data_IF_654506456457
#
_entry.id   IF_654506456457
#
_cell.length_a   1.000
_cell.length_b   1.000
_cell.length_c   1.000
_cell.angle_alpha   90.00
_cell.angle_beta   90.00
_cell.angle_gamma   90.00
#
_symmetry.space_group_name_H-M   'P 1'
#
loop_
_entity.id
_entity.type
_entity.pdbx_description
1 polymer ?
#
# COMPACT_ATOMS: atom_id res chain seq x y z
N UNK A 1 -4.81 44.15 40.19
CA UNK A 1 -4.53 45.27 38.37
C UNK A 1 -3.19 45.19 37.63
N UNK A 2 -3.17 43.98 37.52
CA UNK A 2 -1.36 44.13 36.94
C UNK A 2 -1.81 43.10 35.53
N UNK A 3 -1.98 43.78 34.19
CA UNK A 3 -1.64 43.45 32.91
C UNK A 3 -0.35 43.39 32.67
N UNK A 4 0.45 42.10 32.43
CA UNK A 4 1.78 42.17 31.87
C UNK A 4 1.54 41.36 30.41
N UNK A 5 1.18 42.46 29.74
CA UNK A 5 1.27 41.24 28.02
C UNK A 5 2.74 40.90 27.57
N UNK A 6 2.83 39.64 27.82
CA UNK A 6 3.54 38.82 27.34
C UNK A 6 3.69 38.39 25.70
N UNK A 7 4.22 39.47 24.95
CA UNK A 7 4.40 39.26 23.40
C UNK A 7 5.61 38.16 23.07
N UNK A 8 5.18 37.12 23.16
CA UNK A 8 6.74 36.24 23.01
C UNK A 8 6.48 35.86 21.25
N UNK A 9 8.07 36.18 20.98
CA UNK A 9 7.85 36.55 19.33
C UNK A 9 7.50 34.60 18.80
N UNK A 10 6.79 34.94 17.69
CA UNK A 10 6.91 33.41 16.89
C UNK A 10 8.78 33.42 16.70
N UNK A 11 9.32 32.42 17.08
CA UNK A 11 10.73 32.44 16.56
C UNK A 11 10.00 31.04 15.13
N UNK A 12 9.55 31.55 13.77
CA UNK A 12 10.38 31.23 12.87
C UNK A 12 11.08 30.42 12.86
N UNK A 13 10.86 28.66 13.73
CA UNK A 13 11.27 27.80 12.80
C UNK A 13 11.38 27.79 11.10
N UNK A 14 12.22 28.21 10.37
CA UNK A 14 12.75 27.63 9.37
C UNK A 14 12.82 26.47 8.88
N UNK A 15 11.23 26.18 8.31
CA UNK A 15 10.73 24.71 7.75
C UNK A 15 12.10 24.60 6.35
N UNK A 16 13.06 24.00 6.70
CA UNK A 16 13.66 23.33 5.85
C UNK A 16 13.21 22.50 4.88
N UNK A 17 12.69 23.48 4.22
CA UNK A 17 11.77 22.02 3.40
C UNK A 17 12.14 20.88 2.81
N UNK A 18 11.34 19.79 3.16
CA UNK A 18 12.19 18.97 2.86
C UNK A 18 12.46 17.97 1.55
N UNK A 19 11.11 18.99 0.87
CA UNK A 19 11.34 18.83 -0.59
C UNK A 19 12.28 18.40 -1.41
N UNK A 20 13.37 19.38 -0.93
CA UNK A 20 15.01 19.41 -1.62
C UNK A 20 16.14 17.59 -1.80
N UNK A 21 15.35 17.22 -0.35
CA UNK A 21 16.35 15.52 -0.58
C UNK A 21 15.85 14.63 -0.80
N UNK A 22 14.37 14.72 -1.45
CA UNK A 22 13.83 13.86 -2.39
C UNK A 22 14.51 13.32 -3.33
N UNK A 23 14.59 14.35 -4.60
CA UNK A 23 14.84 14.24 -5.74
C UNK A 23 15.60 13.91 -6.03
N UNK A 24 16.87 13.94 -5.06
CA UNK A 24 18.05 13.21 -6.10
C UNK A 24 18.01 11.70 -5.47
N UNK A 25 17.26 11.38 -4.84
CA UNK A 25 17.07 9.90 -4.41
C UNK A 25 15.99 9.11 -5.81
N UNK A 26 15.21 9.79 -6.07
CA UNK A 26 14.23 9.69 -7.54
C UNK A 26 15.31 9.45 -8.93
N UNK A 27 16.46 10.50 -9.18
CA UNK A 27 16.94 10.53 -9.88
C UNK A 27 17.89 9.16 -10.04
N UNK A 28 18.48 8.99 -9.27
CA UNK A 28 19.37 8.04 -8.69
C UNK A 28 18.61 6.39 -8.95
N UNK A 29 17.76 6.76 -8.67
CA UNK A 29 16.63 5.11 -8.92
C UNK A 29 16.17 4.70 -10.07
N UNK A 30 15.75 6.06 -11.05
CA UNK A 30 15.60 6.22 -12.39
C UNK A 30 16.69 5.45 -13.04
N UNK A 31 17.65 6.12 -12.81
CA UNK A 31 19.46 5.95 -13.51
C UNK A 31 19.30 4.36 -13.37
N UNK A 32 19.31 3.73 -11.98
CA UNK A 32 19.65 2.43 -11.33
C UNK A 32 18.79 1.13 -12.45
N UNK A 33 17.51 2.01 -12.50
CA UNK A 33 16.39 1.09 -13.48
C UNK A 33 16.84 1.11 -14.95
N UNK A 34 17.28 2.21 -15.52
CA UNK A 34 17.78 2.46 -16.80
C UNK A 34 18.93 1.65 -16.83
N UNK A 35 20.36 1.10 -15.93
CA UNK A 35 21.33 0.82 -16.36
C UNK A 35 20.36 -1.17 -15.87
N UNK A 36 19.95 -1.32 -15.14
CA UNK A 36 19.27 -2.64 -14.97
C UNK A 36 18.46 -2.96 -16.52
N UNK A 37 17.76 -2.30 -16.84
CA UNK A 37 17.49 -2.83 -18.37
C UNK A 37 18.21 -2.61 -19.16
N UNK A 38 19.40 -1.87 -19.47
CA UNK A 38 20.65 -2.10 -20.44
C UNK A 38 21.10 -3.26 -20.18
N UNK A 39 21.34 -3.98 -19.01
CA UNK A 39 22.24 -4.90 -18.37
C UNK A 39 21.28 -5.64 -19.48
N UNK A 40 19.91 -5.97 -19.09
CA UNK A 40 18.96 -7.62 -19.27
C UNK A 40 18.93 -7.16 -20.93
N UNK A 41 18.84 -6.22 -21.72
CA UNK A 41 19.08 -6.15 -22.90
C UNK A 41 20.42 -6.83 -23.85
N UNK A 42 21.50 -6.18 -22.97
CA UNK A 42 23.06 -7.00 -23.42
C UNK A 42 22.88 -8.00 -23.59
N UNK A 43 22.19 -8.59 -22.58
CA UNK A 43 22.19 -10.14 -21.68
C UNK A 43 21.51 -10.73 -22.92
N UNK A 44 19.87 -10.28 -23.30
CA UNK A 44 19.43 -11.10 -24.32
C UNK A 44 19.96 -10.87 -25.94
N UNK A 45 20.70 -10.15 -26.17
CA UNK A 45 21.29 -9.92 -27.16
C UNK A 45 22.61 -11.29 -27.22
N UNK A 46 23.42 -11.09 -26.02
CA UNK A 46 24.63 -12.30 -26.35
C UNK A 46 24.13 -13.33 -26.29
N UNK A 47 22.84 -13.63 -25.11
CA UNK A 47 22.56 -14.94 -25.70
C UNK A 47 21.99 -15.26 -26.79
N UNK A 48 20.76 -14.63 -27.51
CA UNK A 48 20.72 -14.74 -28.64
C UNK A 48 21.66 -14.67 -30.21
N UNK A 49 23.13 -14.32 -29.57
CA UNK A 49 23.88 -14.46 -30.42
C UNK A 49 24.81 -15.91 -30.63
N UNK A 50 24.69 -16.91 -29.27
CA UNK A 50 25.50 -17.30 -28.94
C UNK A 50 24.35 -18.78 -29.22
N UNK A 51 23.17 -18.60 -29.06
CA UNK A 51 21.78 -19.69 -29.53
C UNK A 51 21.67 -19.89 -31.19
N UNK A 52 22.67 -20.33 -31.46
CA UNK A 52 22.12 -20.05 -33.22
C UNK A 52 21.07 -20.87 -33.62
N UNK A 53 21.11 -21.95 -33.02
CA UNK A 53 19.74 -23.48 -32.91
C UNK A 53 18.62 -23.26 -32.62
N UNK A 54 18.27 -22.24 -31.92
CA UNK A 54 17.06 -22.07 -31.12
C UNK A 54 15.61 -21.46 -32.01
N UNK A 55 14.67 -21.89 -32.62
CA UNK A 55 13.48 -21.41 -32.90
C UNK A 55 13.42 -19.62 -32.97
N UNK A 56 12.93 -19.01 -33.77
CA UNK A 56 12.59 -17.72 -33.34
C UNK A 56 11.53 -17.63 -32.79
N UNK A 57 11.15 -18.04 -32.90
CA UNK A 57 9.30 -17.45 -32.42
C UNK A 57 9.56 -17.87 -30.81
N UNK A 58 10.04 -18.77 -30.02
CA UNK A 58 10.18 -18.60 -28.42
C UNK A 58 10.87 -17.87 -27.91
N UNK A 59 12.41 -17.81 -28.61
CA UNK A 59 13.31 -16.99 -28.60
C UNK A 59 12.91 -15.14 -28.31
N UNK A 60 12.22 -14.91 -29.74
CA UNK A 60 11.47 -13.31 -29.33
C UNK A 60 10.64 -13.28 -28.12
N UNK A 61 9.87 -14.42 -28.11
CA UNK A 61 8.57 -14.13 -26.83
C UNK A 61 8.93 -14.38 -25.92
N UNK A 62 10.56 -15.34 -25.37
CA UNK A 62 11.00 -14.78 -23.95
C UNK A 62 11.91 -13.74 -23.67
N UNK A 63 12.32 -13.11 -25.16
CA UNK A 63 13.02 -11.81 -24.77
C UNK A 63 11.58 -10.44 -24.28
N UNK A 64 10.72 -10.58 -25.43
CA UNK A 64 10.03 -9.52 -24.79
C UNK A 64 8.96 -10.29 -23.24
N UNK A 65 8.79 -11.44 -23.03
CA UNK A 65 8.09 -11.67 -21.98
C UNK A 65 9.28 -10.84 -20.52
N UNK A 66 10.68 -11.63 -20.96
CA UNK A 66 11.12 -11.06 -19.60
C UNK A 66 11.75 -9.51 -19.66
N UNK A 67 11.85 -8.66 -21.05
CA UNK A 67 11.86 -7.42 -20.61
C UNK A 67 10.89 -6.65 -20.35
N UNK A 68 9.77 -7.18 -20.41
CA UNK A 68 8.18 -6.54 -19.85
C UNK A 68 7.91 -7.05 -18.26
N UNK A 69 8.69 -8.18 -17.84
CA UNK A 69 9.04 -8.45 -16.51
C UNK A 69 9.78 -7.58 -15.79
N UNK A 70 10.93 -7.42 -16.61
CA UNK A 70 12.19 -6.50 -15.52
C UNK A 70 11.59 -5.35 -15.17
N UNK A 71 10.95 -4.60 -16.35
CA UNK A 71 10.21 -3.41 -16.60
C UNK A 71 9.19 -2.78 -15.49
N UNK A 72 8.49 -3.76 -15.54
CA UNK A 72 7.20 -3.60 -14.72
C UNK A 72 7.84 -3.72 -13.16
N UNK A 73 8.83 -4.91 -12.64
CA UNK A 73 9.24 -5.29 -11.53
C UNK A 73 10.33 -4.36 -10.90
N UNK A 74 11.64 -3.93 -12.08
CA UNK A 74 12.30 -2.44 -11.40
C UNK A 74 11.22 -1.34 -11.20
N UNK A 75 10.20 -1.27 -12.40
CA UNK A 75 9.85 0.24 -11.66
C UNK A 75 8.72 0.16 -10.45
N UNK A 76 8.30 -1.34 -10.07
CA UNK A 76 7.65 -1.24 -8.86
C UNK A 76 8.61 -1.22 -7.53
N UNK A 77 9.73 -1.70 -7.96
CA UNK A 77 10.71 -1.70 -6.73
C UNK A 77 11.26 -0.19 -6.57
N UNK A 78 11.84 0.42 -8.07
CA UNK A 78 12.96 1.52 -7.62
C UNK A 78 11.28 2.46 -7.42
N UNK A 79 9.89 3.39 -7.89
CA UNK A 79 8.79 3.90 -7.81
C UNK A 79 7.94 3.46 -6.74
N UNK A 80 8.45 2.41 -5.55
CA UNK A 80 7.41 2.26 -4.36
C UNK A 80 6.28 3.44 -3.90
N UNK A 81 7.22 4.37 -4.04
CA UNK A 81 6.34 5.36 -2.90
C UNK A 81 5.76 6.65 -4.12
N UNK A 82 5.54 6.23 -5.49
CA UNK A 82 5.06 6.78 -6.30
C UNK A 82 3.37 6.68 -6.55
N UNK A 83 2.54 7.66 -7.32
CA UNK A 83 1.10 6.88 -7.59
C UNK A 83 1.39 6.08 -8.56
N UNK A 84 0.58 5.40 -8.86
CA UNK A 84 0.10 4.30 -9.59
C UNK A 84 0.12 4.66 -11.03
N UNK A 85 -0.13 5.81 -11.28
CA UNK A 85 0.21 6.38 -12.90
C UNK A 85 1.21 6.23 -13.03
N UNK A 86 2.14 7.08 -12.51
CA UNK A 86 3.56 7.64 -12.67
C UNK A 86 4.04 6.09 -12.78
N UNK A 87 4.10 5.04 -12.04
CA UNK A 87 4.85 3.83 -11.99
C UNK A 87 3.90 3.50 -13.30
N UNK A 88 3.52 3.09 -13.92
CA UNK A 88 2.67 2.89 -14.84
C UNK A 88 3.04 3.17 -16.29
N UNK A 89 3.07 4.78 -16.13
CA UNK A 89 4.09 5.61 -17.18
C UNK A 89 5.54 5.27 -17.65
N UNK A 90 6.31 5.40 -16.47
CA UNK A 90 7.34 4.88 -16.59
C UNK A 90 7.82 3.78 -16.54
N UNK A 91 7.19 2.49 -16.43
CA UNK A 91 7.37 0.82 -16.80
C UNK A 91 6.92 0.96 -18.21
N UNK A 92 6.43 1.79 -18.98
CA UNK A 92 5.76 1.68 -20.34
C UNK A 92 7.33 2.21 -21.07
N UNK A 93 7.66 3.51 -20.61
CA UNK A 93 8.69 4.33 -21.04
C UNK A 93 10.22 2.92 -21.40
N UNK A 94 10.17 2.52 -20.24
CA UNK A 94 11.17 1.77 -20.16
C UNK A 94 11.00 0.59 -20.82
N UNK A 95 10.03 0.07 -20.96
CA UNK A 95 9.40 -0.87 -21.73
C UNK A 95 10.00 -0.99 -23.92
N UNK A 96 9.63 0.54 -24.24
CA UNK A 96 9.72 0.94 -25.25
C UNK A 96 11.34 1.15 -25.38
N UNK A 97 12.17 1.89 -24.21
CA UNK A 97 13.21 1.79 -24.79
C UNK A 97 13.88 0.72 -24.93
N UNK A 98 13.61 0.14 -23.87
CA UNK A 98 14.37 -1.18 -23.95
C UNK A 98 13.93 -2.28 -25.31
N UNK A 99 12.81 -2.19 -25.74
CA UNK A 99 12.24 -2.59 -26.98
C UNK A 99 13.33 -2.55 -28.16
N UNK A 100 13.13 -0.62 -28.15
CA UNK A 100 14.09 -0.04 -29.39
C UNK A 100 15.45 -0.17 -29.13
N UNK A 101 15.98 -0.51 -27.55
CA UNK A 101 17.27 -0.86 -27.77
C UNK A 101 18.13 -2.39 -28.35
N UNK A 102 17.20 -3.31 -28.12
CA UNK A 102 17.11 -4.87 -28.25
C UNK A 102 16.84 -4.65 -30.04
N UNK A 103 16.32 -3.65 -30.69
CA UNK A 103 15.96 -3.55 -32.46
C UNK A 103 17.39 -3.32 -33.09
N UNK A 104 17.83 -2.15 -32.61
CA UNK A 104 19.17 -1.17 -32.51
C UNK A 104 20.27 -2.40 -32.24
N UNK A 105 20.49 -2.97 -31.94
CA UNK A 105 21.28 -3.61 -31.05
C UNK A 105 21.59 -5.53 -32.33
N UNK A 106 20.21 -5.69 -32.97
CA UNK A 106 19.87 -6.88 -33.70
C UNK A 106 19.77 -6.55 -34.94
N UNK A 107 19.98 -5.55 -35.47
CA UNK A 107 19.60 -5.05 -36.66
C UNK A 107 17.85 -5.21 -37.37
N UNK A 108 17.36 -4.87 -36.21
CA UNK A 108 15.70 -4.96 -36.07
C UNK A 108 15.11 -6.41 -36.60
N UNK A 109 15.77 -7.08 -35.98
CA UNK A 109 15.63 -8.37 -35.87
C UNK A 109 14.40 -8.48 -34.87
N UNK A 110 14.73 -8.47 -33.91
CA UNK A 110 14.48 -8.62 -32.68
C UNK A 110 13.84 -6.92 -32.05
N UNK A 111 12.53 -7.08 -31.43
CA UNK A 111 11.78 -5.93 -30.73
C UNK A 111 11.36 -5.29 -31.68
N UNK A 112 11.04 -3.40 -31.34
CA UNK A 112 10.10 -3.01 -32.33
C UNK A 112 10.86 -2.49 -33.34
N UNK A 113 10.60 -2.70 -34.85
CA UNK A 113 11.30 -1.63 -35.94
C UNK A 113 11.56 -0.03 -35.70
N UNK A 114 12.53 0.40 -36.44
CA UNK A 114 13.13 1.93 -36.35
C UNK A 114 11.53 2.67 -36.35
N UNK A 115 11.29 3.24 -35.22
CA UNK A 115 9.84 4.22 -34.84
C UNK A 115 10.63 5.05 -35.97
N UNK A 116 10.05 5.87 -37.25
CA UNK A 116 10.53 6.65 -37.95
C UNK A 116 9.55 8.13 -37.01
N UNK A 117 10.24 8.59 -35.79
CA UNK A 117 10.31 9.71 -35.25
C UNK A 117 10.47 10.76 -36.53
N UNK A 118 9.50 11.37 -36.63
CA UNK A 118 9.47 12.96 -37.91
C UNK A 118 10.59 13.26 -37.05
N UNK A 119 11.41 13.98 -38.13
CA UNK A 119 12.56 14.45 -37.63
C UNK A 119 12.15 15.91 -36.89
N UNK A 120 11.08 16.47 -36.95
CA UNK A 120 9.84 17.79 -36.38
C UNK A 120 10.31 17.43 -34.56
N UNK A 121 9.77 16.48 -34.17
CA UNK A 121 9.59 15.37 -33.10
C UNK A 121 11.16 15.78 -32.15
N UNK A 122 12.25 14.98 -33.01
CA UNK A 122 13.55 14.99 -32.43
C UNK A 122 14.13 16.15 -32.23
N UNK A 123 13.71 17.56 -33.01
CA UNK A 123 14.04 18.76 -33.11
C UNK A 123 13.20 19.21 -32.16
N UNK A 124 11.73 18.99 -31.43
CA UNK A 124 11.24 19.58 -30.41
C UNK A 124 11.94 18.86 -29.36
N UNK A 125 11.78 17.85 -29.84
CA UNK A 125 12.34 17.12 -28.05
C UNK A 125 13.44 17.63 -27.27
N UNK A 126 14.65 18.52 -28.51
CA UNK A 126 16.13 19.28 -27.97
C UNK A 126 15.59 20.74 -27.17
N UNK A 127 14.50 20.98 -28.05
CA UNK A 127 13.99 22.29 -26.98
C UNK A 127 13.45 22.22 -25.70
N UNK A 128 13.12 21.04 -25.31
CA UNK A 128 12.66 20.65 -24.16
C UNK A 128 13.88 20.51 -23.44
N UNK A 129 13.95 22.07 -22.58
CA UNK A 129 15.10 21.75 -21.18
C UNK A 129 14.16 20.76 -19.61
N UNK A 130 14.77 19.82 -19.46
CA UNK A 130 14.32 19.42 -18.50
C UNK A 130 14.28 20.06 -17.12
N UNK A 131 13.45 20.90 -17.02
CA UNK A 131 12.93 21.75 -15.84
C UNK A 131 11.94 21.31 -14.75
N UNK A 132 11.82 21.28 -13.70
CA UNK A 132 10.90 20.96 -12.64
C UNK A 132 9.61 20.90 -13.49
N UNK A 133 9.06 21.84 -13.66
CA UNK A 133 7.88 22.20 -14.92
C UNK A 133 7.61 20.94 -16.12
N UNK A 134 8.65 19.96 -16.49
CA UNK A 134 8.47 19.47 -17.93
C UNK A 134 7.40 18.49 -17.69
N UNK A 135 6.79 17.85 -16.56
CA UNK A 135 5.78 17.30 -16.62
C UNK A 135 4.35 18.12 -16.72
N UNK A 136 4.38 19.30 -16.18
CA UNK A 136 3.28 19.82 -16.51
C UNK A 136 3.26 20.65 -17.68
N UNK A 137 4.32 20.97 -18.29
CA UNK A 137 4.53 21.62 -19.99
C UNK A 137 3.79 19.88 -20.58
N UNK A 138 4.65 19.10 -20.49
CA UNK A 138 3.99 17.91 -21.11
C UNK A 138 2.69 17.52 -20.83
N UNK A 139 2.23 17.95 -20.05
CA UNK A 139 0.65 17.63 -19.51
C UNK A 139 -0.18 19.14 -20.64
N UNK A 140 0.91 20.35 -20.71
CA UNK A 140 -0.17 21.11 -21.38
C UNK A 140 0.37 21.42 -23.32
N UNK A 141 1.28 20.63 -23.48
CA UNK A 141 1.28 20.08 -24.99
C UNK A 141 0.43 19.69 -25.86
N UNK A 142 -0.53 19.16 -24.98
CA UNK A 142 -1.55 18.40 -25.74
C UNK A 142 -1.06 17.52 -27.20
N UNK A 143 -0.23 16.77 -26.46
CA UNK A 143 0.78 15.95 -28.04
C UNK A 143 -0.31 14.91 -27.99
N UNK A 144 -1.40 15.08 -29.25
CA UNK A 144 -2.23 13.98 -29.46
C UNK A 144 -1.68 12.67 -29.03
N UNK A 145 -2.20 12.06 -28.53
CA UNK A 145 -1.63 10.47 -28.47
C UNK A 145 -1.02 9.40 -29.88
N UNK A 146 -1.59 10.20 -31.14
CA UNK A 146 -1.75 10.15 -32.37
C UNK A 146 -0.82 10.41 -32.99
N UNK A 147 0.03 11.33 -32.19
CA UNK A 147 1.31 11.45 -33.01
C UNK A 147 2.61 11.37 -32.58
N UNK A 148 2.49 10.40 -31.83
CA UNK A 148 3.59 9.89 -30.90
C UNK A 148 4.04 8.24 -31.23
N UNK A 149 2.59 7.95 -32.06
CA UNK A 149 2.82 6.41 -32.39
C UNK A 149 2.01 6.04 -33.51
N UNK A 150 2.34 6.24 -35.26
CA UNK A 150 2.27 6.05 -36.35
C UNK A 150 1.92 4.76 -36.30
N UNK A 151 1.13 3.78 -35.86
CA UNK A 151 0.58 2.28 -35.69
C UNK A 151 0.54 2.22 -37.43
N UNK A 152 0.52 2.79 -38.18
CA UNK A 152 -0.02 2.33 -39.68
C UNK A 152 0.98 2.20 -40.57
N UNK A 153 1.74 2.32 -40.15
CA UNK A 153 3.23 1.47 -40.45
C UNK A 153 3.88 0.70 -39.42
N UNK A 154 3.44 0.14 -38.59
CA UNK A 154 4.23 -1.05 -37.37
C UNK A 154 3.48 -2.16 -38.41
N UNK A 155 4.76 -3.08 -38.19
CA UNK A 155 4.38 -4.62 -38.77
C UNK A 155 3.42 -5.29 -37.96
N UNK A 156 2.66 -6.14 -38.02
CA UNK A 156 1.84 -6.95 -37.36
C UNK A 156 2.51 -7.65 -36.27
N UNK A 157 4.03 -8.02 -36.15
CA UNK A 157 4.81 -8.65 -35.56
C UNK A 157 5.37 -7.92 -34.56
N UNK A 158 5.74 -6.33 -35.08
CA UNK A 158 5.96 -5.38 -33.86
C UNK A 158 5.12 -5.39 -33.08
N UNK A 159 4.17 -4.77 -33.75
CA UNK A 159 2.56 -5.01 -32.88
C UNK A 159 2.66 -6.27 -31.63
N UNK A 160 2.82 -7.51 -32.28
CA UNK A 160 2.58 -8.09 -31.01
C UNK A 160 3.54 -8.48 -30.10
N UNK A 161 4.97 -7.95 -30.38
CA UNK A 161 5.71 -7.72 -30.04
C UNK A 161 5.61 -7.12 -28.44
N UNK A 162 5.16 -5.71 -28.60
CA UNK A 162 4.88 -4.82 -28.02
C UNK A 162 3.85 -5.21 -27.42
N UNK A 163 3.23 -5.94 -27.74
CA UNK A 163 1.30 -6.47 -26.97
C UNK A 163 1.79 -7.21 -26.34
N UNK A 164 3.03 -8.01 -26.45
CA UNK A 164 3.33 -9.28 -25.13
C UNK A 164 3.70 -8.41 -24.35
N UNK A 165 5.19 -7.72 -25.00
CA UNK A 165 5.44 -7.30 -23.66
C UNK A 165 4.93 -6.47 -22.68
N UNK A 166 3.84 -5.43 -23.07
CA UNK A 166 3.30 -4.86 -22.35
C UNK A 166 2.52 -5.58 -21.21
N UNK A 167 1.49 -6.42 -22.04
CA UNK A 167 0.68 -7.65 -20.48
C UNK A 167 1.59 -7.86 -19.80
N UNK A 168 2.90 -8.35 -20.20
CA UNK A 168 3.61 -8.96 -19.05
C UNK A 168 3.67 -8.05 -17.94
N UNK A 169 4.26 -6.64 -18.40
CA UNK A 169 4.70 -5.03 -17.62
C UNK A 169 3.24 -4.92 -16.55
N UNK A 170 2.16 -5.25 -17.01
CA UNK A 170 0.45 -4.82 -16.73
C UNK A 170 1.09 -5.95 -15.69
N UNK A 171 0.92 -7.64 -16.01
CA UNK A 171 0.71 -8.33 -14.98
C UNK A 171 1.74 -8.04 -14.12
N UNK A 172 3.32 -7.87 -14.09
CA UNK A 172 3.97 -7.65 -12.83
C UNK A 172 3.56 -6.51 -11.70
N UNK A 173 3.18 -5.52 -13.01
CA UNK A 173 2.59 -4.09 -12.19
C UNK A 173 1.73 -4.86 -11.15
N UNK A 174 0.47 -5.89 -11.35
CA UNK A 174 -0.15 -6.27 -11.05
C UNK A 174 -0.05 -7.17 -10.11
N UNK A 175 0.51 -8.25 -10.04
CA UNK A 175 1.14 -8.95 -9.13
C UNK A 175 1.01 -9.07 -7.65
N UNK A 176 1.50 -7.79 -7.25
CA UNK A 176 1.69 -7.36 -5.63
C UNK A 176 0.66 -6.52 -5.49
N UNK A 177 -0.28 -6.01 -6.30
CA UNK A 177 -1.20 -5.28 -5.38
C UNK A 177 -2.00 -6.20 -4.85
N UNK A 178 -1.52 -6.40 -3.43
CA UNK A 178 -2.55 -6.84 -2.44
C UNK A 178 -4.20 -6.09 -2.38
N UNK A 179 -4.66 -7.42 -2.51
CA UNK A 179 -5.96 -6.69 -2.53
C UNK A 179 -6.08 -5.87 -1.55
N UNK A 180 -6.00 -4.67 -1.34
CA UNK A 180 -6.56 -3.46 0.08
C UNK A 180 -7.73 -4.84 0.33
N UNK A 181 -7.38 -5.66 1.13
CA UNK A 181 -8.76 -6.29 1.91
C UNK A 181 -9.12 -5.09 2.16
N UNK A 182 -10.27 -4.74 1.85
CA UNK A 182 -11.36 -4.15 2.33
C UNK A 182 -11.06 -4.80 3.23
N UNK A 183 -10.78 -4.27 4.86
CA UNK A 183 -11.25 -4.91 6.20
C UNK A 183 -12.71 -4.36 5.78
N UNK A 184 -13.58 -5.48 5.59
CA UNK A 184 -14.86 -5.04 6.14
C UNK A 184 -15.15 -4.75 7.42
N UNK A 185 -15.21 -3.29 7.99
CA UNK A 185 -15.40 -3.16 8.91
C UNK A 185 -16.26 -3.93 9.44
N UNK A 186 -15.47 -5.28 11.10
CA UNK A 186 -16.03 -6.20 11.39
C UNK A 186 -16.84 -5.41 11.75
N UNK A 187 -18.04 -5.58 11.78
CA UNK A 187 -19.40 -4.63 12.38
C UNK A 187 -19.50 -5.30 13.61
N UNK A 188 -18.59 -4.88 14.62
CA UNK A 188 -18.70 -5.02 16.26
C UNK A 188 -19.91 -4.81 15.93
N UNK A 189 -20.62 -6.15 16.27
CA UNK A 189 -21.98 -6.52 16.65
C UNK A 189 -21.87 -6.04 18.17
N UNK A 190 -22.43 -5.18 18.40
CA UNK A 190 -22.21 -4.21 19.41
C UNK A 190 -22.28 -5.48 20.75
N UNK A 191 -20.87 -5.99 21.37
CA UNK A 191 -21.37 -6.79 23.01
C UNK A 191 -22.56 -6.34 23.14
N UNK A 192 -23.04 -7.35 23.28
CA UNK A 192 -24.74 -7.12 24.02
C UNK A 192 -24.23 -6.53 25.37
N UNK A 193 -24.56 -5.45 25.89
CA UNK A 193 -24.20 -4.59 27.05
C UNK A 193 -24.45 -5.63 28.40
N UNK A 194 -23.49 -6.31 28.44
CA UNK A 194 -23.55 -7.29 30.20
C UNK A 194 -24.90 -6.70 30.87
N UNK A 195 -25.81 -8.18 31.01
CA UNK A 195 -26.86 -7.73 31.46
C UNK A 195 -26.82 -7.36 32.59
N UNK A 196 -26.91 -6.25 33.66
CA UNK A 196 -27.07 -4.96 34.66
C UNK A 196 -27.34 -7.20 35.70
N UNK A 197 -25.94 -6.82 36.55
CA UNK A 197 -25.67 -7.87 36.97
C UNK A 197 -26.44 -7.31 38.69
N UNK A 198 -27.33 -8.31 38.92
CA UNK A 198 -28.15 -8.25 39.96
C UNK A 198 -27.14 -8.51 40.89
N UNK A 199 -26.74 -7.80 41.66
CA UNK A 199 -26.10 -8.22 43.32
C UNK A 199 -26.99 -9.31 44.00
N UNK A 200 -27.07 -10.21 43.39
CA UNK A 200 -27.21 -11.42 44.63
C UNK A 200 -26.72 -10.79 45.97
N UNK A 201 -26.95 -10.40 46.54
CA UNK A 201 -26.58 -10.06 48.32
C UNK A 201 -26.43 -11.37 49.02
N UNK A 202 -25.03 -12.04 48.57
CA UNK A 202 -24.91 -13.67 49.22
C UNK A 202 -24.37 -13.04 50.87
N UNK A 203 -25.54 -13.30 51.43
CA UNK A 203 -25.37 -13.85 53.11
C UNK A 203 -24.15 -14.32 53.55
N UNK A 204 -23.03 -14.21 53.81
CA UNK A 204 -22.66 -14.88 55.01
C UNK A 204 -21.56 -16.00 54.68
N UNK A 205 -20.21 -15.42 55.16
CA UNK A 205 -19.45 -16.86 56.44
C UNK A 205 -19.21 -18.28 55.53
N UNK A 206 -18.19 -18.58 55.32
CA UNK A 206 -17.16 -19.25 55.86
C UNK A 206 -15.55 -19.44 55.66
N UNK A 207 -14.43 -18.84 56.52
CA UNK A 207 -13.15 -19.27 56.19
C UNK A 207 -13.22 -20.97 56.14
N UNK A 208 -12.26 -21.50 55.33
CA UNK A 208 -11.79 -23.02 55.38
C UNK A 208 -10.16 -22.93 55.29
N UNK A 209 -9.55 -23.57 56.04
CA UNK A 209 -7.88 -23.02 56.29
C UNK A 209 -7.10 -23.58 54.92
N UNK A 210 -5.91 -23.74 54.48
CA UNK A 210 -4.64 -24.52 53.61
C UNK A 210 -4.58 -25.60 53.84
N UNK A 211 -4.26 -26.37 53.14
CA UNK A 211 -3.30 -27.13 52.89
C UNK A 211 -2.58 -27.64 51.65
N UNK A 212 -1.97 -27.65 51.15
CA UNK A 212 -1.05 -27.84 50.08
C UNK A 212 -1.64 -29.11 49.51
N UNK A 213 -0.96 -29.30 47.70
CA UNK A 213 -0.10 -30.18 47.09
C UNK A 213 0.33 -29.52 46.19
N UNK A 214 1.64 -29.63 45.75
CA UNK A 214 2.01 -30.00 44.30
C UNK A 214 2.12 -31.08 43.87
N UNK A 215 1.64 -30.70 42.62
CA UNK A 215 1.45 -32.06 41.44
C UNK A 215 1.88 -31.50 40.15
N UNK A 216 3.28 -32.17 40.42
CA UNK A 216 3.96 -31.98 39.01
C UNK A 216 3.95 -33.20 38.39
N UNK A 217 3.83 -33.31 37.09
CA UNK A 217 3.96 -34.16 35.76
C UNK A 217 2.81 -34.13 34.83
N UNK A 218 3.18 -34.23 33.43
CA UNK A 218 4.12 -34.30 32.96
C UNK A 218 4.15 -34.00 31.40
N UNK A 219 3.90 -33.50 30.00
CA UNK A 219 3.87 -33.53 28.74
C UNK A 219 3.54 -34.89 27.96
N UNK A 220 2.59 -34.76 27.38
CA UNK A 220 2.03 -36.01 26.33
C UNK A 220 1.51 -35.21 25.08
N UNK A 221 2.41 -35.24 23.94
CA UNK A 221 2.03 -36.22 22.87
C UNK A 221 0.42 -36.05 22.04
N UNK A 222 0.78 -35.95 21.05
CA UNK A 222 -0.90 -35.45 20.26
C UNK A 222 -1.50 -36.86 19.54
N UNK A 223 -2.72 -36.82 19.26
CA UNK A 223 -3.21 -37.51 18.20
C UNK A 223 -4.30 -36.48 17.47
N UNK A 224 -3.96 -36.31 16.39
CA UNK A 224 -4.82 -35.82 15.28
C UNK A 224 -6.06 -36.29 15.13
N UNK A 225 -7.11 -35.46 15.15
CA UNK A 225 -8.41 -35.92 14.63
C UNK A 225 -8.72 -35.09 13.33
N UNK A 226 -8.33 -35.70 12.45
CA UNK A 226 -9.15 -35.77 11.13
C UNK A 226 -10.78 -35.96 11.33
N UNK A 227 -11.77 -35.24 11.24
CA UNK A 227 -13.37 -35.19 11.01
C UNK A 227 -13.26 -34.85 9.46
N UNK A 228 -13.30 -35.67 9.28
CA UNK A 228 -14.20 -36.07 7.38
C UNK A 228 -15.71 -36.61 7.95
N UNK A 229 -16.22 -36.13 7.39
CA UNK A 229 -17.75 -36.46 6.99
C UNK A 229 -18.94 -36.47 7.92
N UNK A 230 -20.03 -35.64 7.52
CA UNK A 230 -21.22 -35.85 6.47
C UNK A 230 -22.28 -34.99 6.19
N UNK A 231 -22.04 -34.53 5.22
CA UNK A 231 -23.32 -34.68 4.46
C UNK A 231 -25.08 -34.68 4.43
N UNK A 232 -25.98 -34.39 3.60
CA UNK A 232 -26.85 -32.82 3.31
C UNK A 232 -27.95 -33.55 4.18
N UNK A 233 -28.89 -31.84 4.73
CA UNK A 233 -30.22 -32.22 4.69
C UNK A 233 -30.84 -31.05 3.72
N UNK A 234 -31.32 -31.94 2.92
CA UNK A 234 -32.40 -31.07 1.87
C UNK A 234 -33.68 -31.44 2.61
N UNK A 235 -34.54 -30.53 2.71
CA UNK A 235 -36.33 -30.98 3.50
C UNK A 235 -36.98 -29.78 2.09
N UNK A 236 -37.82 -30.12 1.57
CA UNK A 236 -38.59 -30.62 1.52
C UNK A 236 -39.82 -29.64 1.58
N UNK A 237 -40.55 -29.13 0.45
CA UNK A 237 -42.17 -28.40 0.73
C UNK A 237 -42.83 -28.56 2.02
N UNK A 238 -43.33 -27.58 1.58
CA UNK A 238 -44.82 -26.92 1.24
C UNK A 238 -45.55 -25.34 1.91
N UNK A 239 -46.07 -24.95 1.30
CA UNK A 239 -46.82 -23.80 1.69
C UNK A 239 -47.13 -22.97 0.80
N UNK A 240 -48.42 -23.14 -0.17
CA UNK A 240 -48.97 -22.38 -0.94
C UNK A 240 -49.83 -21.82 -0.09
N UNK A 241 -49.72 -20.20 -0.20
CA UNK A 241 -50.74 -19.02 -0.19
C UNK A 241 -50.07 -17.95 -0.97
N UNK A 242 -51.27 -18.39 -1.62
CA UNK A 242 -51.58 -17.13 -3.33
C UNK A 242 -51.87 -15.06 -2.19
N UNK A 243 -50.45 -15.08 -2.25
CA UNK A 243 -50.59 -13.40 -1.73
C UNK A 243 -50.62 -12.37 -3.23
N UNK A 244 -51.51 -12.00 -2.96
CA UNK A 244 -52.17 -10.68 -4.23
C UNK A 244 -50.82 -9.86 -4.39
N UNK A 245 -50.15 -9.89 -5.72
CA UNK A 245 -48.93 -9.77 -5.90
C UNK A 245 -49.06 -8.08 -6.89
N UNK A 246 -48.75 -7.33 -5.55
CA UNK A 246 -48.72 -5.24 -5.65
C UNK A 246 -47.10 -5.26 -6.22
N UNK A 247 -47.45 -4.58 -7.12
CA UNK A 247 -46.31 -4.40 -8.56
C UNK A 247 -44.99 -3.88 -7.75
N UNK A 248 -44.32 -4.18 -6.85
CA UNK A 248 -42.97 -3.58 -5.92
C UNK A 248 -42.08 -2.80 -7.20
N UNK A 249 -42.50 -1.65 -6.85
CA UNK A 249 -41.79 -0.61 -8.11
C UNK A 249 -40.24 -1.29 -8.33
N UNK A 250 -39.96 -1.28 -9.35
CA UNK A 250 -38.37 -2.04 -9.64
C UNK A 250 -37.71 -0.65 -9.57
N UNK A 251 -37.27 -0.71 -8.36
CA UNK A 251 -35.55 0.01 -7.98
C UNK A 251 -34.88 -0.38 -8.96
N UNK A 252 -34.72 0.83 -9.69
CA UNK A 252 -33.75 0.71 -10.88
C UNK A 252 -32.48 0.90 -9.97
N UNK A 253 -31.27 0.09 -9.93
CA UNK A 253 -30.11 0.51 -9.29
C UNK A 253 -29.28 2.12 -9.68
N UNK A 254 -29.71 2.39 -8.67
CA UNK A 254 -28.73 4.23 -8.82
C UNK A 254 -27.04 3.36 -8.86
N UNK A 255 -26.54 3.53 -9.92
CA UNK A 255 -25.18 4.12 -10.46
C UNK A 255 -24.53 4.32 -9.37
N UNK A 256 -24.05 3.87 -8.17
CA UNK A 256 -23.31 5.11 -7.50
C UNK A 256 -22.19 5.54 -8.20
N UNK A 257 -21.91 6.58 -7.98
CA UNK A 257 -20.53 6.83 -8.52
C UNK A 257 -19.68 6.94 -8.06
N UNK A 258 -18.61 5.82 -8.31
CA UNK A 258 -17.33 5.49 -8.19
C UNK A 258 -16.62 6.17 -8.14
N UNK A 259 -16.49 7.37 -7.45
CA UNK A 259 -15.71 8.59 -7.03
C UNK A 259 -15.39 8.36 -5.54
N UNK A 260 -14.74 7.67 -4.98
CA UNK A 260 -14.16 6.91 -4.12
C UNK A 260 -13.92 8.89 -3.17
N UNK A 261 -14.47 9.37 -2.43
CA UNK A 261 -13.78 9.94 -1.38
C UNK A 261 -13.25 9.33 -0.90
N UNK A 262 -12.14 8.92 -0.58
CA UNK A 262 -11.03 8.52 0.39
C UNK A 262 -11.53 8.35 1.36
N UNK A 263 -11.29 7.44 2.12
CA UNK A 263 -12.29 7.09 3.64
C UNK A 263 -11.31 8.26 4.40
N UNK A 264 -12.16 8.95 5.08
CA UNK A 264 -11.20 9.80 6.30
C UNK A 264 -10.96 8.84 7.26
N UNK A 265 -9.72 7.72 7.22
CA UNK A 265 -8.60 7.09 7.77
C UNK A 265 -8.43 8.35 9.44
N UNK A 266 -9.35 7.88 10.08
CA UNK A 266 -9.16 8.95 11.45
C UNK A 266 -8.18 7.64 12.21
N UNK A 267 -7.04 7.55 12.00
CA UNK A 267 -6.29 6.87 12.94
C UNK A 267 -6.57 7.38 14.15
N UNK A 268 -7.06 6.94 14.72
CA UNK A 268 -7.84 7.09 16.71
C UNK A 268 -6.39 6.35 16.92
N UNK A 269 -5.49 7.22 16.98
CA UNK A 269 -4.39 6.76 17.31
C UNK A 269 -4.75 6.78 19.08
N UNK A 270 -5.10 5.91 19.31
CA UNK A 270 -4.78 5.16 21.12
C UNK A 270 -3.96 5.35 21.33
N UNK A 271 -3.70 6.77 21.86
CA UNK A 271 -2.18 6.93 22.81
C UNK A 271 -2.08 6.34 23.94
N UNK A 272 -1.26 4.98 24.14
CA UNK A 272 -1.62 4.00 25.20
C UNK A 272 -0.43 4.92 26.64
N UNK A 273 -1.06 5.79 27.17
CA UNK A 273 -0.22 6.27 28.21
C UNK A 273 0.39 5.55 29.32
N UNK A 274 1.18 5.38 29.63
CA UNK A 274 2.38 4.37 30.91
C UNK A 274 2.50 5.50 31.78
N UNK A 275 2.52 5.11 33.18
CA UNK A 275 3.22 5.75 34.10
C UNK A 275 4.47 5.71 34.40
N UNK A 276 5.35 6.73 34.58
CA UNK A 276 6.72 6.85 34.08
C UNK A 276 7.35 6.36 35.57
N UNK A 277 6.82 5.72 36.52
CA UNK A 277 6.75 4.97 38.06
C UNK A 277 7.05 3.92 37.74
N UNK A 278 5.95 3.20 37.68
CA UNK A 278 5.76 1.56 37.66
C UNK A 278 5.72 0.96 36.13
N UNK A 279 6.03 2.10 35.04
CA UNK A 279 5.81 1.60 33.39
C UNK A 279 4.28 1.14 33.73
N UNK A 280 3.26 0.84 34.20
CA UNK A 280 2.07 -0.16 34.06
C UNK A 280 1.13 1.37 33.27
N UNK A 281 0.00 0.58 32.09
CA UNK A 281 -0.81 1.63 31.68
C UNK A 281 -1.38 2.22 32.31
N UNK A 282 -1.62 3.45 32.54
CA UNK A 282 -2.46 4.52 32.83
C UNK A 282 -3.54 5.06 31.37
N UNK A 283 -4.77 4.64 32.36
CA UNK A 283 -5.77 5.69 31.82
C UNK A 283 -6.69 6.67 32.74
N UNK A 284 -7.08 7.87 32.40
CA UNK A 284 -7.84 8.76 33.27
C UNK A 284 -9.34 7.88 34.52
N UNK A 285 -9.56 6.66 33.57
CA UNK A 285 -10.88 5.98 34.46
C UNK A 285 -10.29 5.01 35.55
N UNK A 286 -8.63 4.68 35.89
CA UNK A 286 -7.73 4.24 36.73
C UNK A 286 -8.43 3.82 37.95
N UNK A 287 -8.91 2.81 38.37
CA UNK A 287 -9.48 2.72 39.86
C UNK A 287 -8.24 2.83 41.23
N UNK A 288 -7.28 3.08 40.59
CA UNK A 288 -5.92 3.40 41.56
C UNK A 288 -6.25 4.97 41.88
N UNK A 289 -6.73 6.10 41.12
CA UNK A 289 -6.51 7.40 40.98
C UNK A 289 -5.65 7.80 39.95
N UNK A 290 -5.68 8.89 39.39
CA UNK A 290 -4.97 9.42 38.53
C UNK A 290 -4.55 10.92 38.85
N UNK A 291 -3.26 10.87 38.39
CA UNK A 291 -2.77 12.13 38.91
C UNK A 291 -2.22 13.19 37.10
N UNK A 292 -2.59 14.13 36.93
CA UNK A 292 -2.11 14.87 35.74
C UNK A 292 -0.92 15.93 36.14
N UNK A 293 0.59 15.39 35.19
CA UNK A 293 1.55 16.69 36.06
C UNK A 293 0.98 18.23 35.56
N UNK A 294 0.79 19.14 36.07
CA UNK A 294 0.02 20.78 35.88
C UNK A 294 1.93 20.78 34.97
N UNK A 295 2.98 20.66 34.23
CA UNK A 295 3.46 20.71 33.26
C UNK A 295 3.61 20.19 32.21
N UNK A 296 3.65 18.79 32.30
CA UNK A 296 3.90 17.84 31.33
C UNK A 296 2.57 17.30 30.73
N UNK A 297 1.70 17.34 31.21
CA UNK A 297 0.25 16.56 31.29
C UNK A 297 0.42 15.34 31.22
N UNK A 298 1.76 14.65 31.79
CA UNK A 298 1.94 13.15 31.62
C UNK A 298 1.21 13.31 32.87
N UNK A 299 0.17 11.47 32.76
CA UNK A 299 -0.76 10.96 33.52
C UNK A 299 0.01 9.64 34.39
N UNK A 300 -0.14 9.79 35.91
CA UNK A 300 0.89 8.92 36.90
C UNK A 300 -0.84 8.41 37.53
N UNK A 301 -0.46 6.94 38.09
CA UNK A 301 -0.90 6.61 39.16
C UNK A 301 -1.10 7.60 40.58
N UNK A 302 -2.10 7.84 41.29
CA UNK A 302 -2.30 8.53 42.03
C UNK A 302 -1.11 8.53 43.29
N UNK A 303 -1.36 7.24 43.61
CA UNK A 303 0.06 6.35 44.49
C UNK A 303 1.19 6.48 44.05
N UNK A 304 1.72 6.57 42.93
CA UNK A 304 2.83 6.57 42.68
C UNK A 304 3.81 8.07 42.62
N UNK A 305 1.98 8.85 42.53
CA UNK A 305 2.61 10.63 43.22
C UNK A 305 2.34 10.86 44.15
N UNK A 306 2.04 9.91 45.38
CA UNK A 306 1.96 10.35 46.66
C UNK A 306 3.22 9.74 47.35
N UNK A 307 3.91 8.81 46.71
CA UNK A 307 5.20 8.36 46.81
C UNK A 307 6.15 9.76 46.29
N UNK A 308 6.72 10.24 45.29
CA UNK A 308 7.27 10.78 44.87
C UNK A 308 7.06 12.57 44.73
N UNK A 309 5.68 12.95 45.16
CA UNK A 309 5.41 14.23 45.47
C UNK A 309 5.23 15.26 44.17
N UNK A 310 6.08 15.00 43.20
CA UNK A 310 6.34 15.75 42.30
C UNK A 310 7.10 14.68 40.89
N UNK A 311 6.73 14.80 39.08
CA UNK A 311 6.77 14.50 38.44
C UNK A 311 8.19 14.80 37.88
N UNK A 312 8.86 13.01 37.81
CA UNK A 312 10.68 13.05 37.44
C UNK A 312 10.77 13.66 35.83
N UNK A 313 9.66 13.76 35.35
CA UNK A 313 10.20 13.76 33.49
C UNK A 313 11.02 15.52 33.60
N UNK A 314 12.07 15.24 32.77
CA UNK A 314 12.55 16.41 32.89
C UNK A 314 11.85 17.23 31.75
N UNK A 315 11.22 18.52 33.00
CA UNK A 315 10.73 19.63 32.20
C UNK A 315 12.01 20.46 31.98
N UNK A 316 11.80 21.17 30.30
CA UNK A 316 12.60 22.39 29.66
C UNK A 316 12.15 22.74 30.60
N UNK A 317 12.81 23.71 31.68
CA UNK A 317 12.11 25.32 32.57
C UNK A 317 11.95 25.80 31.39
N UNK A 318 9.97 26.34 31.96
CA UNK A 318 9.59 27.47 31.34
C UNK A 318 9.60 28.46 32.22
#
# INVERSE_FOLDING_TARGET
MAMRAATMDSIGTMDSSPTMRESDSLFRKLVLLLLLIGAAVLWIVVWFRQGADFPLLPTTFFADASLGLIAGFGARIFLRNRDGFVRYFVAILILVLGMYMIGALTNWVLGIGPIRFEQKFAEQLREVRFDRDFFNRIGSLGIGSRVLFDFSRMNWADGAHLAVSLVMTVLSLQAWRRPTATLEPVELTPTPAPAPRVRSRRAGRTPAPSNGRARVQRPGSGFARLRANSQPRARSNNGSRATIRKKEPVLRPKKKRLFQRKPKIQFALVEDHRCPYCLDPVSHNDPRGVKECDVCHTLHHADCWAITGVCQVPHLNT
#
